data_IF_836328906554
#
_entry.id   IF_836328906554
#
_cell.length_a   1.000
_cell.length_b   1.000
_cell.length_c   1.000
_cell.angle_alpha   90.00
_cell.angle_beta   90.00
_cell.angle_gamma   90.00
#
_symmetry.space_group_name_H-M   'P 1'
#
loop_
_entity.id
_entity.type
_entity.pdbx_description
1 polymer ?
#
# COMPACT_ATOMS: atom_id res chain seq x y z
N UNK A 1 10.54 -8.75 -0.30
CA UNK A 1 9.09 -8.73 0.20
C UNK A 1 8.42 -9.40 -1.09
N UNK A 2 7.79 -10.51 -0.33
CA UNK A 2 6.84 -11.50 -1.65
C UNK A 2 5.08 -11.12 -1.62
N UNK A 3 4.86 -11.48 -2.49
CA UNK A 3 3.10 -11.00 -3.06
C UNK A 3 2.47 -11.89 -2.91
N UNK A 4 1.21 -11.96 -1.88
CA UNK A 4 0.44 -13.22 -2.48
C UNK A 4 -0.74 -13.01 -2.37
N UNK A 5 -1.87 -13.63 -3.10
CA UNK A 5 -2.86 -12.88 -3.01
C UNK A 5 -4.18 -14.35 -3.75
N UNK A 6 -4.76 -14.05 -3.09
CA UNK A 6 -6.08 -15.48 -3.13
C UNK A 6 -6.72 -15.73 -4.40
N UNK A 7 -6.13 -16.22 -5.48
CA UNK A 7 -5.98 -16.39 -6.61
C UNK A 7 -7.62 -17.54 -6.89
N UNK A 8 -7.99 -18.10 -5.25
CA UNK A 8 -8.99 -19.25 -6.02
C UNK A 8 -10.03 -19.24 -5.80
N UNK A 9 -11.08 -19.86 -7.14
CA UNK A 9 -12.17 -19.59 -7.39
C UNK A 9 -12.84 -20.48 -6.42
N UNK A 10 -12.71 -21.70 -5.58
CA UNK A 10 -12.68 -22.10 -4.38
C UNK A 10 -13.79 -21.35 -3.34
N UNK A 11 -14.37 -21.97 -2.16
CA UNK A 11 -14.98 -21.28 -1.40
C UNK A 11 -13.96 -21.73 -0.33
N UNK A 12 -12.72 -21.13 0.16
CA UNK A 12 -11.90 -21.58 0.88
C UNK A 12 -12.21 -20.91 2.27
N UNK A 13 -12.98 -21.32 3.43
CA UNK A 13 -13.28 -20.59 4.34
C UNK A 13 -11.89 -19.64 4.99
N UNK A 14 -12.53 -18.97 6.17
CA UNK A 14 -11.27 -18.29 6.68
C UNK A 14 -10.31 -18.79 7.20
N UNK A 15 -10.62 -19.57 8.04
CA UNK A 15 -9.35 -20.61 8.47
C UNK A 15 -8.40 -21.38 7.87
N UNK A 16 -8.74 -21.34 6.53
CA UNK A 16 -7.68 -22.28 5.52
C UNK A 16 -7.08 -20.74 5.05
N UNK A 17 -7.52 -19.48 4.92
CA UNK A 17 -6.80 -18.47 4.27
C UNK A 17 -5.90 -18.14 5.58
N UNK A 18 -6.23 -18.05 6.60
CA UNK A 18 -5.18 -17.93 7.83
C UNK A 18 -4.28 -18.95 7.65
N UNK A 19 -4.32 -20.28 7.34
CA UNK A 19 -3.34 -20.88 7.89
C UNK A 19 -2.12 -21.07 6.93
N UNK A 20 -2.99 -20.77 5.56
CA UNK A 20 -2.07 -20.74 4.37
C UNK A 20 -0.90 -19.21 4.34
N UNK A 21 -1.76 -18.25 4.72
CA UNK A 21 -0.98 -17.11 4.78
C UNK A 21 -0.02 -17.51 5.62
N UNK A 22 -0.64 -17.95 7.10
CA UNK A 22 0.52 -18.19 8.20
C UNK A 22 1.64 -18.83 7.88
N UNK A 23 1.61 -19.57 7.41
CA UNK A 23 2.59 -20.72 6.66
C UNK A 23 3.13 -20.22 5.51
N UNK A 24 2.78 -19.40 4.69
CA UNK A 24 3.48 -18.98 4.18
C UNK A 24 4.64 -17.90 4.37
N UNK A 25 3.95 -16.87 5.41
CA UNK A 25 4.91 -16.19 6.34
C UNK A 25 5.67 -16.43 7.10
N UNK A 26 5.60 -17.99 8.12
CA UNK A 26 6.69 -18.74 8.17
C UNK A 26 7.88 -19.32 7.39
N UNK A 27 7.44 -19.49 5.98
CA UNK A 27 8.85 -20.00 5.00
C UNK A 27 9.65 -18.88 4.85
N UNK A 28 8.45 -17.78 4.28
CA UNK A 28 9.45 -16.69 4.13
C UNK A 28 10.27 -15.49 4.67
N UNK A 29 10.14 -16.09 6.31
CA UNK A 29 10.94 -15.48 7.51
C UNK A 29 12.21 -16.15 7.00
N UNK A 30 12.15 -17.36 6.92
CA UNK A 30 13.65 -18.14 6.48
C UNK A 30 14.74 -17.47 5.79
N UNK A 31 13.98 -16.66 5.19
CA UNK A 31 14.62 -15.93 3.72
C UNK A 31 15.30 -14.69 4.03
N UNK A 32 14.29 -14.23 5.30
CA UNK A 32 14.42 -12.59 5.52
C UNK A 32 13.07 -12.03 4.58
N UNK A 33 12.39 -12.27 3.98
CA UNK A 33 11.43 -12.05 3.36
C UNK A 33 10.03 -11.69 3.98
N UNK A 34 9.53 -10.31 3.55
CA UNK A 34 8.19 -9.91 4.25
C UNK A 34 6.97 -11.00 3.22
N UNK A 35 5.73 -10.62 3.83
CA UNK A 35 4.76 -11.90 2.93
C UNK A 35 3.78 -10.54 2.58
N UNK A 36 3.31 -9.52 1.87
CA UNK A 36 2.31 -8.45 1.47
C UNK A 36 1.09 -9.18 1.10
N UNK A 37 -0.04 -9.53 1.61
CA UNK A 37 -1.28 -10.14 1.03
C UNK A 37 -2.38 -9.01 0.04
N UNK A 38 -2.23 -9.30 -0.88
CA UNK A 38 -2.71 -8.21 -2.05
C UNK A 38 -4.99 -8.74 -2.03
N UNK A 39 -5.29 -7.69 -2.12
CA UNK A 39 -6.80 -7.88 -2.70
C UNK A 39 -7.01 -7.76 -3.90
N UNK A 40 -6.81 -8.51 -4.73
CA UNK A 40 -7.65 -8.56 -6.28
C UNK A 40 -9.22 -8.28 -6.04
N UNK A 41 -9.88 -7.12 -6.75
CA UNK A 41 -11.15 -7.01 -7.23
C UNK A 41 -11.91 -8.43 -7.33
N UNK A 42 -11.21 -9.32 -8.05
CA UNK A 42 -11.79 -10.45 -8.74
C UNK A 42 -10.81 -11.77 -8.23
N UNK A 43 -10.49 -12.08 -7.05
CA UNK A 43 -10.11 -13.02 -6.23
C UNK A 43 -10.96 -13.08 -4.97
N UNK A 44 -10.66 -14.24 -3.95
CA UNK A 44 -11.22 -14.56 -3.10
C UNK A 44 -11.29 -13.16 -2.33
N UNK A 45 -10.11 -12.68 -1.62
CA UNK A 45 -10.23 -11.79 -0.95
C UNK A 45 -10.52 -10.11 -1.80
N UNK A 46 -11.23 -9.38 -1.97
CA UNK A 46 -11.39 -8.35 -2.96
C UNK A 46 -11.51 -7.31 -1.97
N UNK A 47 -11.43 -7.39 -0.67
CA UNK A 47 -11.11 -5.78 -0.09
C UNK A 47 -10.71 -5.65 0.94
N UNK A 48 -9.97 -4.47 1.51
CA UNK A 48 -9.33 -4.01 2.54
C UNK A 48 -9.61 -4.85 3.60
N UNK A 49 -10.43 -4.69 4.24
CA UNK A 49 -10.95 -5.39 5.57
C UNK A 49 -10.88 -6.57 5.67
N UNK A 50 -11.12 -7.28 4.52
CA UNK A 50 -10.54 -8.66 4.37
C UNK A 50 -9.11 -9.35 4.39
N UNK A 51 -8.32 -8.85 3.78
CA UNK A 51 -6.97 -8.73 3.95
C UNK A 51 -6.58 -8.45 4.89
N UNK A 52 -7.18 -7.47 5.99
CA UNK A 52 -6.67 -6.66 7.46
C UNK A 52 -6.62 -7.45 7.93
N UNK A 53 -8.29 -8.59 8.49
CA UNK A 53 -8.58 -9.99 8.80
C UNK A 53 -7.86 -11.11 8.81
N UNK A 54 -7.43 -11.36 7.80
CA UNK A 54 -6.16 -12.84 7.54
C UNK A 54 -5.41 -12.20 8.25
N UNK A 55 -4.96 -10.74 7.83
CA UNK A 55 -3.21 -10.52 8.36
C UNK A 55 -3.57 -10.43 10.17
N UNK A 56 -4.82 -10.00 10.72
CA UNK A 56 -4.44 -9.76 11.68
C UNK A 56 -4.65 -11.50 12.73
N UNK A 57 -5.45 -11.68 11.77
CA UNK A 57 -5.29 -12.89 12.59
C UNK A 57 -4.32 -14.28 12.61
N UNK A 58 -3.95 -14.14 11.55
CA UNK A 58 -2.56 -15.08 10.99
C UNK A 58 -1.55 -14.23 11.86
N UNK A 59 -1.19 -13.50 12.77
CA UNK A 59 -0.28 -12.79 13.90
C UNK A 59 1.69 -12.82 13.15
N UNK A 60 1.55 -12.60 12.68
CA UNK A 60 2.72 -12.77 11.55
C UNK A 60 3.77 -11.79 11.45
N UNK A 61 4.86 -11.88 11.72
CA UNK A 61 6.14 -10.19 12.21
C UNK A 61 6.43 -9.69 11.06
N UNK A 62 6.52 -10.98 10.16
CA UNK A 62 6.73 -10.58 8.66
C UNK A 62 5.63 -9.86 7.44
N UNK A 63 4.19 -10.22 8.38
CA UNK A 63 2.83 -9.87 7.52
C UNK A 63 3.14 -8.63 6.63
N UNK A 64 2.46 -8.57 5.90
CA UNK A 64 2.16 -7.00 5.60
C UNK A 64 0.68 -6.95 4.19
N UNK A 65 0.47 -6.19 4.08
CA UNK A 65 -0.47 -5.67 3.13
C UNK A 65 -0.18 -4.77 1.97
N UNK A 66 -0.44 -5.32 0.81
CA UNK A 66 0.24 -4.69 -0.43
C UNK A 66 -1.27 -4.12 -1.31
N UNK A 67 -1.36 -2.78 -0.79
CA UNK A 67 -2.19 -1.88 -1.77
C UNK A 67 -1.38 -1.72 -3.31
N UNK A 68 -2.51 -1.80 -4.07
CA UNK A 68 -2.75 -1.69 -5.55
C UNK A 68 -3.50 -0.32 -5.96
N UNK A 69 -3.18 0.47 -6.37
CA UNK A 69 -4.32 1.92 -6.80
C UNK A 69 -5.12 1.47 -7.81
N UNK A 70 -5.27 0.30 -8.23
CA UNK A 70 -6.15 -0.17 -9.44
C UNK A 70 -7.43 -1.32 -8.29
N UNK A 71 -6.98 -2.00 -7.65
CA UNK A 71 -7.74 -2.29 -6.71
C UNK A 71 -8.10 -1.47 -5.87
N UNK A 72 -7.70 -0.66 -5.59
CA UNK A 72 -8.70 0.49 -4.63
C UNK A 72 -9.49 0.76 -5.14
N UNK A 73 -9.30 1.40 -6.74
CA UNK A 73 -10.33 1.59 -7.37
C UNK A 73 -11.48 0.95 -7.84
N UNK A 74 -11.41 -0.57 -8.23
CA UNK A 74 -12.07 -1.58 -8.90
C UNK A 74 -13.31 -2.40 -7.18
N UNK A 75 -12.39 -2.00 -6.49
CA UNK A 75 -13.23 -2.50 -5.37
C UNK A 75 -13.64 -1.22 -4.65
N UNK A 76 -13.49 -0.35 -4.95
CA UNK A 76 -14.28 0.97 -4.34
C UNK A 76 -14.29 1.33 -2.86
N UNK A 77 -12.70 0.70 -2.64
CA UNK A 77 -11.95 1.10 -1.28
C UNK A 77 -12.49 2.86 -0.94
N UNK A 78 -12.91 3.23 0.23
CA UNK A 78 -13.13 4.28 1.25
C UNK A 78 -11.99 4.68 1.34
N UNK A 79 -11.42 5.78 0.53
CA UNK A 79 -9.33 6.61 1.29
C UNK A 79 -9.66 6.36 2.74
N UNK A 80 -10.45 6.61 3.02
CA UNK A 80 -10.42 6.17 4.48
C UNK A 80 -10.36 5.50 5.39
N UNK A 81 -10.25 4.31 5.30
CA UNK A 81 -10.32 3.04 5.62
C UNK A 81 -8.53 2.82 5.37
N UNK A 82 -7.76 3.21 4.62
CA UNK A 82 -6.52 3.31 4.65
C UNK A 82 -5.49 3.98 5.70
N UNK A 83 -6.54 5.07 6.65
CA UNK A 83 -5.91 5.66 7.79
C UNK A 83 -5.98 4.57 8.64
N UNK A 84 -6.76 3.16 8.72
CA UNK A 84 -7.22 2.38 10.08
C UNK A 84 -5.54 0.99 9.83
N UNK A 85 -5.12 1.38 8.62
CA UNK A 85 -3.90 -0.35 8.42
C UNK A 85 -3.24 0.29 9.48
N UNK A 86 -2.53 -0.57 9.91
CA UNK A 86 -0.97 -0.26 10.75
C UNK A 86 -0.56 0.22 9.64
N UNK A 87 0.87 1.60 10.21
CA UNK A 87 1.52 1.44 9.17
C UNK A 87 2.46 0.68 8.79
N UNK A 88 2.86 -0.47 9.47
CA UNK A 88 3.95 -1.05 10.01
C UNK A 88 3.61 -2.45 9.25
N UNK A 89 2.62 -2.64 8.36
CA UNK A 89 1.66 -3.30 7.34
C UNK A 89 1.80 -3.25 5.96
N UNK A 90 2.26 -1.68 6.19
CA UNK A 90 2.56 -0.96 4.35
C UNK A 90 3.63 -1.43 4.09
N UNK A 91 4.78 -2.08 3.27
CA UNK A 91 5.84 -1.79 2.66
C UNK A 91 6.04 -0.96 1.36
N UNK A 92 4.98 -1.13 0.50
CA UNK A 92 5.03 -0.53 -0.58
C UNK A 92 3.34 -0.81 -1.81
N UNK A 93 3.87 0.53 -2.28
CA UNK A 93 2.36 0.86 -2.87
C UNK A 93 2.51 0.30 -4.28
N UNK A 94 1.97 -0.87 -5.29
CA UNK A 94 1.58 -0.36 -7.14
C UNK A 94 0.72 0.53 -7.21
N UNK A 95 1.44 0.98 -7.91
CA UNK A 95 0.36 1.86 -8.89
C UNK A 95 0.46 1.66 -10.65
N UNK A 96 -0.41 1.91 -10.71
CA UNK A 96 -1.43 2.12 -12.06
C UNK A 96 -2.63 2.79 -12.59
N UNK A 97 -3.23 3.28 -13.25
CA UNK A 97 -4.18 3.74 -13.56
C UNK A 97 -5.10 3.61 -14.77
N UNK A 98 -6.36 3.58 -14.70
CA UNK A 98 -7.64 3.31 -15.41
C UNK A 98 -8.65 4.31 -15.76
N UNK A 99 -8.95 3.31 -16.78
CA UNK A 99 -10.27 4.68 -17.38
C UNK A 99 -11.37 4.80 -16.39
N UNK A 100 -12.45 5.55 -16.38
CA UNK A 100 -13.79 5.73 -15.27
C UNK A 100 -14.22 4.32 -15.55
N UNK A 101 -15.18 4.24 -14.51
CA UNK A 101 -15.60 2.93 -14.54
C UNK A 101 -15.24 2.01 -14.19
N UNK A 102 -15.76 0.98 -13.54
CA UNK A 102 -15.40 -0.43 -13.28
C UNK A 102 -16.70 -1.48 -13.86
N UNK A 103 -15.39 -2.55 -14.73
CA UNK A 103 -15.56 -3.51 -15.22
C UNK A 103 -16.87 -4.63 -14.34
N UNK A 104 -18.35 -4.41 -15.31
CA UNK A 104 -19.19 -5.17 -14.56
C UNK A 104 -19.13 -6.62 -14.40
N UNK A 105 -17.91 -7.39 -15.11
CA UNK A 105 -17.59 -8.36 -14.73
C UNK A 105 -16.27 -9.17 -14.58
N UNK A 106 -15.97 -10.17 -13.72
CA UNK A 106 -15.05 -10.56 -12.85
C UNK A 106 -13.75 -10.74 -14.64
N UNK A 107 -14.01 -11.29 -15.39
CA UNK A 107 -13.20 -11.61 -16.74
C UNK A 107 -13.25 -10.28 -17.26
N UNK A 108 -13.76 -9.24 -17.64
CA UNK A 108 -13.48 -7.62 -17.66
C UNK A 108 -12.32 -7.11 -16.58
N UNK A 109 -12.38 -7.17 -14.94
CA UNK A 109 -11.65 -7.01 -14.39
C UNK A 109 -10.09 -7.33 -14.92
N UNK A 110 -10.13 -8.64 -14.57
CA UNK A 110 -9.19 -9.52 -15.23
C UNK A 110 -8.24 -9.23 -16.46
N UNK A 111 -8.94 -8.60 -17.58
CA UNK A 111 -8.63 -8.06 -18.76
C UNK A 111 -8.15 -6.96 -18.24
N UNK A 112 -8.66 -6.17 -17.83
CA UNK A 112 -8.16 -4.53 -16.93
C UNK A 112 -6.65 -4.54 -16.19
N UNK A 113 -7.15 -5.34 -15.39
CA UNK A 113 -5.56 -6.02 -14.93
C UNK A 113 -4.45 -6.09 -15.07
N UNK A 114 -4.82 -6.83 -16.31
CA UNK A 114 -3.66 -8.02 -17.05
C UNK A 114 -3.02 -7.57 -18.49
N UNK A 115 -3.67 -6.41 -19.07
CA UNK A 115 -3.60 -6.54 -20.27
C UNK A 115 -4.07 -4.88 -20.26
N UNK A 116 -4.39 -4.12 -19.88
CA UNK A 116 -5.18 -2.68 -20.21
C UNK A 116 -4.97 -1.41 -19.09
N UNK A 117 -3.92 -2.04 -18.53
CA UNK A 117 -3.37 -0.52 -17.20
C UNK A 117 -3.39 0.66 -17.72
N UNK A 118 -3.29 1.88 -17.58
CA UNK A 118 -3.24 3.22 -17.98
C UNK A 118 -1.76 4.00 -17.27
N UNK A 119 -1.12 4.87 -17.76
CA UNK A 119 -0.20 4.99 -17.46
C UNK A 119 -0.69 6.46 -15.95
N UNK A 120 0.29 6.19 -14.94
CA UNK A 120 -0.47 7.25 -13.73
C UNK A 120 -0.54 8.56 -14.31
N UNK A 121 -2.00 9.32 -13.92
CA UNK A 121 -2.38 10.65 -14.80
C UNK A 121 -2.57 10.08 -15.94
N UNK A 122 -3.13 9.28 -16.50
CA UNK A 122 -4.45 8.94 -17.81
C UNK A 122 -5.45 8.80 -17.62
N UNK A 123 -5.53 8.29 -16.22
CA UNK A 123 -7.23 7.91 -15.72
C UNK A 123 -7.72 8.66 -14.75
N UNK A 124 -8.72 7.80 -14.16
CA UNK A 124 -9.49 8.51 -12.86
C UNK A 124 -8.98 8.14 -11.54
N UNK A 125 -7.75 7.43 -11.43
CA UNK A 125 -7.30 7.39 -10.06
C UNK A 125 -6.94 8.22 -8.76
N UNK A 126 -7.51 8.13 -7.88
CA UNK A 126 -7.13 9.37 -7.12
C UNK A 126 -5.84 8.89 -6.14
N UNK A 127 -4.87 9.22 -7.15
CA UNK A 127 -3.12 9.09 -6.25
C UNK A 127 -2.86 9.71 -4.91
N UNK A 128 -3.25 10.87 -5.16
CA UNK A 128 -2.99 11.73 -4.22
C UNK A 128 -3.82 11.57 -3.09
N UNK A 129 -4.81 10.98 -3.00
CA UNK A 129 -5.79 10.75 -2.12
C UNK A 129 -5.40 9.53 -1.69
N UNK A 130 -4.74 8.45 -2.27
CA UNK A 130 -4.19 7.41 -1.59
C UNK A 130 -2.59 7.53 -1.10
N UNK A 131 -2.14 8.62 -1.69
CA UNK A 131 -0.64 9.11 -0.78
C UNK A 131 -1.08 9.27 0.41
N UNK A 132 -1.76 10.83 0.67
CA UNK A 132 -2.03 11.26 1.89
C UNK A 132 -2.10 10.13 2.73
N UNK A 133 -2.81 9.13 2.62
CA UNK A 133 -3.37 8.52 3.36
C UNK A 133 -2.69 6.83 3.99
N UNK A 134 -1.28 7.02 3.14
CA UNK A 134 -0.35 5.78 3.33
C UNK A 134 0.73 6.73 4.03
N UNK A 135 1.60 5.48 4.77
CA UNK A 135 2.76 5.99 5.37
C UNK A 135 3.74 6.20 4.27
N UNK A 136 5.08 7.18 4.16
CA UNK A 136 5.94 7.16 3.31
C UNK A 136 6.38 6.02 2.79
N UNK A 137 6.09 5.37 1.62
CA UNK A 137 6.33 3.63 0.97
C UNK A 137 7.31 3.80 0.03
N UNK A 138 7.64 2.60 -0.63
CA UNK A 138 8.26 2.75 -2.18
C UNK A 138 7.33 2.61 -2.90
N UNK A 139 7.28 3.21 -4.54
CA UNK A 139 6.28 2.80 -5.25
C UNK A 139 6.51 1.90 -6.19
N UNK A 140 6.38 1.10 -6.72
CA UNK A 140 6.19 -0.35 -7.58
C UNK A 140 5.43 -0.50 -8.57
N UNK A 141 6.12 0.13 -9.74
CA UNK A 141 5.07 -0.18 -10.92
C UNK A 141 4.56 -1.58 -11.98
N UNK A 142 3.30 -1.50 -10.94
CA UNK A 142 3.01 -2.56 -11.74
C UNK A 142 1.60 -2.31 -12.98
N UNK A 143 2.14 -2.13 -14.53
CA UNK A 143 1.55 -1.59 -15.23
C UNK A 143 1.66 -2.88 -16.90
N UNK A 144 1.09 -3.78 -16.71
CA UNK A 144 0.75 -4.62 -17.92
C UNK A 144 -0.50 -3.85 -18.81
N UNK A 145 0.35 -3.63 -20.25
CA UNK A 145 -0.59 -3.48 -21.31
C UNK A 145 -0.31 -3.84 -22.18
N UNK A 146 -0.69 -4.28 -22.96
CA UNK A 146 -0.08 -5.57 -24.13
C UNK A 146 -0.31 -4.98 -25.79
N UNK A 147 -1.26 -3.81 -25.46
CA UNK A 147 -0.81 -2.63 -26.43
C UNK A 147 0.16 -2.12 -26.83
N UNK A 148 -0.07 -1.51 -25.75
CA UNK A 148 1.48 -0.14 -25.22
C UNK A 148 2.60 -0.99 -25.96
N UNK A 149 2.64 -2.35 -24.92
CA UNK A 149 3.79 -3.21 -25.82
C UNK A 149 4.80 -3.44 -26.99
N UNK A 150 3.75 -4.22 -28.02
CA UNK A 150 3.30 -4.22 -29.14
C UNK A 150 3.39 -3.35 -30.24
N UNK A 151 3.05 -1.55 -29.60
CA UNK A 151 2.91 -0.54 -30.24
C UNK A 151 4.75 0.21 -30.03
N UNK A 152 5.02 0.11 -28.75
CA UNK A 152 6.61 0.49 -28.42
C UNK A 152 7.62 -0.05 -28.14
N UNK A 153 7.14 -1.08 -27.65
CA UNK A 153 8.46 -2.38 -27.48
C UNK A 153 8.68 -1.91 -25.87
N UNK A 154 9.14 -2.96 -25.05
CA UNK A 154 9.43 -2.88 -23.32
C UNK A 154 10.07 -1.94 -22.77
N UNK A 155 11.31 -1.50 -23.54
CA UNK A 155 11.95 -0.27 -23.10
C UNK A 155 11.14 0.97 -22.94
N UNK A 156 10.70 1.17 -24.31
CA UNK A 156 9.71 2.39 -23.96
C UNK A 156 8.45 2.81 -23.52
N UNK A 157 7.98 1.17 -23.37
CA UNK A 157 6.99 1.22 -22.21
C UNK A 157 7.61 1.55 -20.54
N UNK A 158 8.28 0.53 -20.45
CA UNK A 158 8.86 0.70 -19.24
C UNK A 158 9.64 2.40 -18.88
N UNK A 159 9.94 2.81 -19.71
CA UNK A 159 10.09 4.46 -19.39
C UNK A 159 9.05 5.10 -19.69
N UNK A 160 7.99 5.16 -20.15
CA UNK A 160 6.81 6.16 -19.92
C UNK A 160 6.07 5.78 -18.74
N UNK A 161 6.12 4.34 -18.33
CA UNK A 161 5.54 3.66 -16.83
C UNK A 161 6.26 4.93 -15.94
N UNK A 162 7.46 4.57 -16.22
CA UNK A 162 8.18 5.81 -15.17
C UNK A 162 8.33 7.01 -14.75
N UNK A 163 8.33 7.37 -16.45
CA UNK A 163 7.95 8.82 -16.33
C UNK A 163 6.70 9.45 -15.74
N UNK A 164 5.41 8.47 -15.87
CA UNK A 164 4.29 9.25 -15.38
C UNK A 164 3.72 9.16 -13.88
N UNK A 165 5.03 7.92 -13.45
CA UNK A 165 4.98 7.68 -12.19
C UNK A 165 5.31 8.77 -11.46
N UNK A 166 6.43 9.00 -11.74
CA UNK A 166 7.11 10.09 -11.43
C UNK A 166 6.53 11.66 -11.55
N UNK A 167 6.13 11.95 -12.14
CA UNK A 167 5.27 12.76 -12.52
C UNK A 167 4.05 13.25 -11.16
N UNK A 168 3.19 12.13 -11.31
CA UNK A 168 1.89 12.21 -10.40
C UNK A 168 2.23 12.07 -9.13
N UNK A 169 3.57 10.92 -8.74
CA UNK A 169 3.97 10.86 -7.10
C UNK A 169 4.57 12.18 -6.99
N UNK A 170 5.41 13.04 -7.30
CA UNK A 170 5.72 14.14 -6.84
C UNK A 170 4.95 15.19 -6.97
N UNK A 171 3.66 15.45 -7.77
CA UNK A 171 2.56 15.89 -7.47
C UNK A 171 1.51 15.79 -6.12
N UNK A 172 1.33 14.30 -5.82
CA UNK A 172 1.31 13.78 -4.97
C UNK A 172 1.47 14.18 -3.14
N UNK A 173 3.02 13.82 -3.66
CA UNK A 173 3.82 14.06 -2.72
C UNK A 173 4.09 15.47 -2.07
N UNK A 174 3.80 16.48 -2.91
CA UNK A 174 3.70 18.11 -2.57
C UNK A 174 2.62 18.28 -2.33
N UNK A 175 1.67 17.77 -2.08
CA UNK A 175 0.23 18.40 -1.07
C UNK A 175 0.23 17.42 -0.42
N UNK A 176 1.12 16.43 0.34
CA UNK A 176 1.28 16.38 1.94
C UNK A 176 1.38 17.66 2.42
N UNK A 177 1.06 18.17 3.13
CA UNK A 177 1.09 19.35 4.38
C UNK A 177 2.46 18.68 5.19
N UNK A 178 3.32 19.57 5.20
CA UNK A 178 4.39 19.04 6.07
C UNK A 178 3.94 18.76 7.64
N UNK A 179 4.68 17.37 7.69
CA UNK A 179 4.40 16.88 9.72
C UNK A 179 4.87 18.18 10.47
N UNK A 180 4.06 19.59 10.29
CA UNK A 180 5.50 20.11 11.77
C UNK A 180 5.59 19.31 12.95
N UNK A 181 7.06 19.31 12.57
CA UNK A 181 7.97 19.13 13.71
C UNK A 181 7.74 19.93 14.66
N UNK A 182 6.47 20.21 15.22
CA UNK A 182 6.59 20.87 16.80
C UNK A 182 8.14 20.79 17.96
N UNK A 183 8.95 20.84 17.27
CA UNK A 183 9.91 20.78 18.21
C UNK A 183 9.92 22.29 19.06
N UNK A 184 8.86 22.55 19.99
CA UNK A 184 8.82 23.25 21.17
C UNK A 184 9.71 22.82 22.42
N UNK A 185 10.91 23.15 22.89
CA UNK A 185 11.49 22.84 24.00
C UNK A 185 10.60 23.47 24.58
N UNK A 186 10.37 21.62 25.46
CA UNK A 186 10.10 22.23 27.13
C UNK A 186 11.05 22.64 28.09
N UNK A 187 10.49 23.84 28.14
CA UNK A 187 11.32 24.62 29.14
C UNK A 187 10.75 24.42 30.68
N UNK A 188 12.01 23.29 31.06
CA UNK A 188 12.20 23.00 32.17
C UNK A 188 12.41 24.44 33.37
N UNK A 189 11.94 25.28 33.65
CA UNK A 189 12.34 25.64 34.93
C UNK A 189 12.83 25.11 36.40
N UNK A 190 14.44 24.83 36.19
CA UNK A 190 14.47 24.37 37.72
C UNK A 190 14.76 25.73 38.16
N UNK A 191 13.84 26.26 39.31
CA UNK A 191 14.13 26.96 40.26
C UNK A 191 15.00 26.59 41.18
N UNK A 192 16.23 26.90 41.19
CA UNK A 192 17.56 26.48 42.07
C UNK A 192 16.82 27.48 43.11
N UNK A 193 16.75 27.48 44.81
CA UNK A 193 16.39 27.76 45.72
C UNK A 193 17.79 27.83 46.31
N UNK A 194 18.62 28.88 46.62
CA UNK A 194 19.45 28.56 47.17
C UNK A 194 18.98 29.36 48.74
N UNK A 195 19.61 28.40 50.09
CA UNK A 195 19.60 28.61 51.35
C UNK A 195 21.01 28.48 51.82
N UNK A 196 21.61 29.27 51.89
CA UNK A 196 22.86 29.66 52.24
C UNK A 196 22.19 29.56 54.27
N UNK A 197 22.61 28.47 54.75
CA UNK A 197 23.17 29.13 56.30
C UNK A 197 24.13 27.86 57.23
N UNK A 198 24.79 28.98 57.39
CA UNK A 198 25.86 28.35 58.46
C UNK A 198 26.12 27.74 59.74
N UNK A 199 27.04 26.57 60.00
CA UNK A 199 27.36 26.65 61.46
C UNK A 199 28.61 25.61 61.11
N UNK A 200 29.68 26.29 61.77
CA UNK A 200 29.92 26.05 63.07
C UNK A 200 30.48 24.96 64.08
N UNK A 201 31.04 23.98 64.05
CA UNK A 201 32.52 23.40 64.81
C UNK A 201 32.75 22.57 64.30
#
# INVERSE_FOLDING_TARGET
HMIMSAWTQDRHDRSFLIDCYAETCEIAHNYGLTVDLEFPSFSRLRTLDEVLDIVRAADQPNSGILVDTLYVHLSRVDLGELLHVPAELLHFLHVSDALPGIADTREGMIQLARDARLYPGEGCIDFAGVVERMPPVYYSIELPNQSRVRELGYEEHARRCLQHARAVMGEAQSRRLPVSLDLSPSASSSTRSSHLESLHA
#
